data_IF_450567594974
#
_entry.id   IF_450567594974
#
_cell.length_a   1.000
_cell.length_b   1.000
_cell.length_c   1.000
_cell.angle_alpha   90.00
_cell.angle_beta   90.00
_cell.angle_gamma   90.00
#
_symmetry.space_group_name_H-M   'P 1'
#
loop_
_entity.id
_entity.type
_entity.pdbx_description
1 polymer ?
#
# COMPACT_ATOMS: atom_id res chain seq x y z
N UNK A 1 -6.00 2.09 21.80
CA UNK A 1 -6.62 0.86 21.19
C UNK A 1 -6.60 -0.59 22.14
N UNK A 2 -7.96 -1.24 22.43
CA UNK A 2 -8.14 -2.25 23.29
C UNK A 2 -7.01 -2.85 23.03
N UNK A 3 -5.93 -3.58 24.11
CA UNK A 3 -5.33 -4.96 23.65
C UNK A 3 -5.61 -6.18 23.38
N UNK A 4 -6.83 -6.31 23.83
CA UNK A 4 -7.53 -6.99 23.43
C UNK A 4 -8.75 -7.83 21.93
N UNK A 5 -8.66 -6.75 21.22
CA UNK A 5 -9.65 -6.75 20.44
C UNK A 5 -8.72 -7.47 19.17
N UNK A 6 -9.29 -8.52 18.28
CA UNK A 6 -9.00 -9.33 17.68
C UNK A 6 -8.58 -8.30 16.11
N UNK A 7 -7.34 -8.80 15.78
CA UNK A 7 -6.77 -8.36 14.34
C UNK A 7 -7.16 -8.79 13.21
N UNK A 8 -8.59 -9.41 13.02
CA UNK A 8 -9.44 -9.55 12.01
C UNK A 8 -10.56 -10.09 12.54
N UNK A 9 -11.96 -10.29 11.66
CA UNK A 9 -13.17 -10.82 11.93
C UNK A 9 -13.50 -12.34 11.48
N UNK A 10 -12.24 -13.07 10.97
CA UNK A 10 -12.12 -14.08 10.24
C UNK A 10 -11.13 -14.68 11.13
N UNK A 11 -11.31 -15.58 11.40
CA UNK A 11 -10.46 -16.69 11.84
C UNK A 11 -8.45 -16.72 11.33
N UNK A 12 -7.54 -15.96 12.68
CA UNK A 12 -6.39 -16.39 12.42
C UNK A 12 -5.61 -17.65 12.70
N UNK A 13 -5.42 -17.87 11.49
CA UNK A 13 -4.46 -19.33 11.71
C UNK A 13 -3.29 -19.18 12.74
N UNK A 14 -2.99 -20.26 13.27
CA UNK A 14 -1.96 -20.39 14.12
C UNK A 14 -0.17 -20.43 13.13
N UNK A 15 0.46 -19.87 13.22
CA UNK A 15 2.22 -20.46 11.93
C UNK A 15 2.18 -21.86 12.01
N UNK A 16 2.26 -22.45 13.27
CA UNK A 16 2.12 -24.16 12.75
C UNK A 16 1.23 -24.91 12.25
N UNK A 17 0.35 -23.99 12.01
CA UNK A 17 -0.93 -24.84 11.16
C UNK A 17 -1.15 -24.10 10.26
N UNK A 18 0.28 -23.31 9.08
CA UNK A 18 0.02 -22.84 7.91
C UNK A 18 1.21 -24.28 7.05
N UNK A 19 0.99 -23.61 5.50
CA UNK A 19 2.08 -24.34 4.53
C UNK A 19 2.99 -23.69 5.05
N UNK A 20 3.85 -24.88 4.64
CA UNK A 20 5.68 -24.09 5.27
C UNK A 20 6.29 -23.17 4.37
N UNK A 21 5.23 -22.58 2.79
CA UNK A 21 5.82 -21.68 2.26
C UNK A 21 5.51 -20.53 2.60
N UNK A 22 3.86 -20.54 3.00
CA UNK A 22 3.28 -19.43 3.78
C UNK A 22 4.20 -19.11 5.20
N UNK A 23 4.14 -20.18 6.04
CA UNK A 23 5.03 -19.96 7.39
C UNK A 23 6.80 -19.91 7.36
N UNK A 24 7.05 -20.00 6.29
CA UNK A 24 8.63 -19.62 5.85
C UNK A 24 8.34 -17.70 5.33
N UNK A 25 7.25 -17.20 4.31
CA UNK A 25 7.28 -15.88 4.19
C UNK A 25 6.95 -15.24 5.28
N UNK A 26 5.92 -15.50 5.94
CA UNK A 26 5.80 -14.89 7.16
C UNK A 26 7.21 -15.06 8.34
N UNK A 27 7.48 -15.92 8.68
CA UNK A 27 9.12 -15.86 9.72
C UNK A 27 10.21 -15.02 9.11
N UNK A 28 10.28 -14.76 7.39
CA UNK A 28 11.24 -14.29 6.85
C UNK A 28 10.86 -12.50 6.98
N UNK A 29 9.63 -12.37 7.17
CA UNK A 29 9.42 -10.60 7.36
C UNK A 29 9.16 -10.49 8.91
N UNK A 30 9.02 -11.27 9.64
CA UNK A 30 9.17 -11.29 11.07
C UNK A 30 10.73 -11.13 11.40
N UNK A 31 11.63 -11.68 10.72
CA UNK A 31 13.33 -11.60 10.78
C UNK A 31 13.51 -9.97 10.79
N UNK A 32 12.86 -9.58 9.47
CA UNK A 32 13.32 -8.36 8.67
C UNK A 32 12.95 -6.77 9.77
N UNK A 33 11.45 -6.82 10.07
CA UNK A 33 10.78 -6.21 10.70
C UNK A 33 10.53 -6.29 12.17
N UNK A 34 10.87 -7.24 12.85
CA UNK A 34 11.23 -7.08 14.00
C UNK A 34 9.44 -7.27 14.64
N UNK A 35 8.81 -7.95 13.87
CA UNK A 35 7.41 -8.26 13.84
C UNK A 35 6.27 -9.04 12.78
N UNK A 36 5.28 -9.71 13.04
CA UNK A 36 4.91 -10.02 12.26
C UNK A 36 3.60 -9.02 11.81
N UNK A 37 3.60 -8.57 10.28
CA UNK A 37 2.55 -7.07 9.89
C UNK A 37 1.15 -8.32 9.51
N UNK A 38 0.04 -7.80 10.46
CA UNK A 38 -1.02 -8.47 10.61
C UNK A 38 -1.47 -8.80 8.91
N UNK A 39 -1.62 -8.11 8.60
CA UNK A 39 -1.91 -8.58 7.08
C UNK A 39 -1.58 -10.01 6.48
N UNK A 40 -0.05 -10.71 6.96
CA UNK A 40 -0.02 -11.66 6.64
C UNK A 40 -0.93 -13.03 7.32
N UNK A 41 -1.08 -12.23 8.45
CA UNK A 41 -1.62 -13.16 9.23
C UNK A 41 -3.43 -13.49 8.89
N UNK A 42 -3.98 -12.06 8.56
CA UNK A 42 -5.77 -12.14 8.20
C UNK A 42 -5.14 -13.20 6.52
N UNK A 43 -4.49 -12.97 6.33
CA UNK A 43 -4.41 -13.34 4.87
C UNK A 43 -4.27 -14.67 4.63
N UNK A 44 -3.57 -15.14 5.55
CA UNK A 44 -3.16 -16.76 5.87
C UNK A 44 -4.41 -17.12 5.80
N UNK A 45 -5.56 -16.52 6.43
CA UNK A 45 -6.88 -17.72 6.33
C UNK A 45 -6.92 -18.20 5.00
N UNK A 46 -6.85 -17.72 4.06
CA UNK A 46 -6.59 -18.48 2.48
C UNK A 46 -5.31 -18.58 1.53
N UNK A 47 -5.04 -20.00 2.15
CA UNK A 47 -3.70 -19.84 1.51
C UNK A 47 -3.66 -20.03 0.19
N UNK A 48 -4.37 -20.04 -0.86
CA UNK A 48 -4.05 -19.62 -2.38
C UNK A 48 -4.21 -18.33 -2.51
N UNK A 49 -5.35 -17.46 -2.44
CA UNK A 49 -4.86 -16.21 -2.19
C UNK A 49 -4.30 -15.38 -1.42
N UNK A 50 -3.67 -15.92 -0.69
CA UNK A 50 -2.25 -15.13 -0.04
C UNK A 50 -1.31 -15.50 -1.21
N UNK A 51 -0.54 -16.42 -1.84
CA UNK A 51 -0.51 -16.54 -2.36
C UNK A 51 -0.18 -15.39 -3.46
N UNK A 52 -1.56 -15.77 -4.58
CA UNK A 52 -1.53 -14.63 -5.48
C UNK A 52 -1.27 -13.14 -5.11
N UNK A 53 -1.92 -12.34 -3.84
CA UNK A 53 -2.17 -11.65 -3.32
C UNK A 53 -0.76 -10.81 -3.67
N UNK A 54 0.00 -11.68 -2.67
CA UNK A 54 1.71 -11.92 -2.25
C UNK A 54 2.70 -11.78 -3.58
N UNK A 55 2.04 -12.35 -4.53
CA UNK A 55 3.31 -12.28 -6.03
C UNK A 55 3.20 -11.26 -6.64
N UNK A 56 1.33 -10.86 -6.40
CA UNK A 56 0.92 -9.84 -7.59
C UNK A 56 1.83 -8.47 -6.82
N UNK A 57 1.51 -8.43 -5.28
CA UNK A 57 2.18 -7.32 -4.65
C UNK A 57 3.49 -6.98 -4.90
N UNK A 58 4.20 -8.36 -4.84
CA UNK A 58 5.83 -8.13 -4.90
C UNK A 58 6.41 -7.42 -6.49
N UNK A 59 5.25 -8.02 -7.89
CA UNK A 59 5.54 -7.91 -8.91
C UNK A 59 5.29 -6.60 -9.29
N UNK A 60 4.31 -5.88 -8.32
CA UNK A 60 4.21 -3.81 -8.31
C UNK A 60 5.09 -3.34 -8.09
N UNK A 61 5.39 -3.97 -6.45
CA UNK A 61 6.21 -2.86 -5.51
C UNK A 61 7.92 -2.56 -5.32
N UNK A 62 8.41 -3.96 -6.24
CA UNK A 62 9.49 -4.60 -5.82
C UNK A 62 10.12 -4.18 -7.18
N UNK A 63 9.71 -4.41 -8.48
CA UNK A 63 10.36 -4.17 -9.86
C UNK A 63 11.11 -2.86 -10.16
N UNK A 64 12.13 -2.86 -11.00
CA UNK A 64 12.83 -1.62 -10.87
C UNK A 64 11.59 -1.11 -12.12
N UNK A 65 11.01 0.80 -12.04
CA UNK A 65 10.56 1.59 -12.92
C UNK A 65 11.61 2.59 -12.34
N UNK A 66 10.35 3.84 -13.65
CA UNK A 66 10.21 5.16 -13.85
C UNK A 66 9.81 5.79 -12.31
N UNK A 67 9.07 4.85 -11.40
CA UNK A 67 9.13 5.37 -10.18
C UNK A 67 9.66 4.42 -9.31
N UNK A 68 10.34 5.42 -8.25
CA UNK A 68 10.82 5.13 -6.62
C UNK A 68 9.91 4.32 -5.99
N UNK A 69 10.95 3.90 -5.37
CA UNK A 69 9.60 3.29 -4.47
C UNK A 69 9.36 4.29 -2.87
N UNK A 70 9.61 5.04 -2.83
CA UNK A 70 8.92 6.02 -2.08
C UNK A 70 7.80 6.68 -3.09
N UNK A 71 7.41 7.07 -3.87
CA UNK A 71 6.42 7.39 -5.14
C UNK A 71 5.49 6.05 -5.15
N UNK A 72 5.74 5.00 -5.08
CA UNK A 72 4.55 3.98 -5.17
C UNK A 72 4.11 3.92 -4.00
N UNK A 73 4.57 4.04 -2.53
CA UNK A 73 4.03 4.40 -1.40
C UNK A 73 2.91 5.11 -1.14
N UNK A 74 3.43 6.30 -1.82
CA UNK A 74 3.13 7.87 -1.93
C UNK A 74 1.51 7.67 -2.80
N UNK A 75 1.46 6.83 -3.94
CA UNK A 75 0.00 6.78 -4.28
C UNK A 75 -0.50 5.57 -3.39
N UNK A 76 -0.18 4.73 -2.57
CA UNK A 76 -0.79 3.57 -1.56
C UNK A 76 -1.74 4.71 -0.50
N UNK A 77 -0.99 5.45 -0.12
CA UNK A 77 -1.28 6.01 0.70
C UNK A 77 -2.09 7.23 0.42
N UNK A 78 -2.07 7.71 -0.50
CA UNK A 78 -2.98 8.44 -1.29
C UNK A 78 -4.52 8.17 -1.39
N UNK A 79 -4.17 6.93 -2.27
CA UNK A 79 -5.37 5.82 -2.90
C UNK A 79 -6.06 5.28 -1.57
N UNK A 80 -5.08 4.21 -0.38
CA UNK A 80 -5.71 4.23 0.70
C UNK A 80 -6.71 4.59 1.52
N UNK A 81 -6.34 6.49 1.64
CA UNK A 81 -6.86 7.11 2.28
C UNK A 81 -8.06 7.71 1.55
N UNK A 82 -8.39 7.55 0.60
CA UNK A 82 -9.63 7.83 -0.40
C UNK A 82 -10.75 6.78 0.10
N UNK A 83 -10.10 5.37 0.07
CA UNK A 83 -10.79 4.17 0.44
C UNK A 83 -11.15 3.78 1.94
N UNK A 84 -10.58 4.92 2.79
CA UNK A 84 -10.91 5.12 4.51
C UNK A 84 -10.18 3.54 4.90
N UNK A 85 -9.18 3.48 3.85
CA UNK A 85 -8.56 2.40 4.62
C UNK A 85 -7.45 2.66 6.14
N UNK A 86 -7.80 2.18 7.13
CA UNK A 86 -7.07 2.71 8.12
C UNK A 86 -6.28 1.72 8.15
N UNK A 87 -5.92 0.90 8.21
CA UNK A 87 -4.59 -0.74 8.20
C UNK A 87 -3.65 0.26 7.04
N UNK A 88 -4.12 0.27 5.92
CA UNK A 88 -3.28 0.62 4.61
C UNK A 88 -2.15 2.02 5.08
N UNK A 89 -3.38 2.67 4.98
CA UNK A 89 -2.48 4.42 5.38
C UNK A 89 -1.67 4.30 6.27
N UNK A 90 -2.04 3.61 7.64
CA UNK A 90 -0.66 3.60 8.99
C UNK A 90 0.21 2.66 8.37
N UNK A 91 0.13 1.44 8.06
CA UNK A 91 1.18 0.37 7.28
C UNK A 91 2.40 1.27 6.23
N UNK A 92 1.57 1.44 5.10
CA UNK A 92 2.09 2.04 3.87
C UNK A 92 2.65 3.56 4.90
N UNK A 93 1.84 4.72 5.19
CA UNK A 93 2.49 5.36 5.74
C UNK A 93 3.70 5.50 6.68
N UNK A 94 3.77 4.45 7.49
CA UNK A 94 5.03 3.95 7.79
C UNK A 94 6.33 3.61 7.31
N UNK A 95 6.10 2.94 6.00
CA UNK A 95 6.79 2.60 4.87
C UNK A 95 7.33 3.98 4.14
N UNK A 96 6.28 4.70 4.00
CA UNK A 96 6.88 5.34 2.87
C UNK A 96 7.67 6.75 3.77
N UNK A 97 7.09 7.01 5.20
CA UNK A 97 8.73 7.76 5.67
C UNK A 97 10.01 7.18 5.40
N UNK A 98 9.79 5.84 5.57
CA UNK A 98 11.37 5.22 5.62
C UNK A 98 12.02 5.60 4.04
N UNK A 99 11.17 5.27 3.59
CA UNK A 99 11.50 5.18 2.13
C UNK A 99 11.84 6.32 1.51
N UNK A 100 11.02 7.60 1.97
CA UNK A 100 10.94 8.86 1.41
C UNK A 100 12.23 9.69 2.41
N UNK A 101 12.67 9.10 3.56
CA UNK A 101 13.68 9.73 4.80
C UNK A 101 12.87 11.13 4.91
N UNK A 102 11.85 11.01 5.52
CA UNK A 102 10.63 11.92 5.38
C UNK A 102 9.74 11.84 6.62
N UNK A 103 10.14 11.95 7.99
CA UNK A 103 8.68 11.75 9.00
C UNK A 103 7.33 12.38 8.87
N UNK A 104 7.42 13.31 7.98
CA UNK A 104 6.01 14.12 7.80
C UNK A 104 5.34 13.92 6.32
N UNK A 105 6.05 13.32 5.41
CA UNK A 105 5.93 13.39 4.42
C UNK A 105 4.34 12.29 3.97
N UNK A 106 3.92 11.20 4.87
CA UNK A 106 3.10 9.97 4.90
C UNK A 106 1.89 10.74 5.42
N UNK A 107 1.93 11.91 6.09
CA UNK A 107 0.74 12.54 6.89
C UNK A 107 0.28 13.45 6.01
N UNK A 108 1.00 14.40 5.38
CA UNK A 108 0.66 15.30 4.75
C UNK A 108 0.10 14.88 2.94
N UNK A 109 0.50 13.50 2.87
CA UNK A 109 -0.15 12.52 1.91
C UNK A 109 -1.42 12.49 1.70
N UNK A 110 -1.62 11.71 3.21
CA UNK A 110 -2.75 11.21 3.58
C UNK A 110 -3.53 12.24 3.90
N UNK A 111 -3.73 13.44 4.48
CA UNK A 111 -4.48 14.12 4.92
C UNK A 111 -4.86 14.84 3.51
N UNK A 112 -4.06 15.56 2.71
CA UNK A 112 -4.12 16.24 1.26
C UNK A 112 -2.46 16.59 0.70
N UNK A 113 -2.34 15.37 -0.40
CA UNK A 113 -1.30 15.52 -0.88
C UNK A 113 -1.20 16.79 -1.88
N UNK A 114 -2.41 17.62 -2.38
CA UNK A 114 -2.21 18.77 -3.32
C UNK A 114 -1.38 19.86 -2.50
N UNK A 115 -1.61 19.64 -1.47
CA UNK A 115 -0.82 20.33 -0.28
C UNK A 115 0.52 20.34 0.14
N UNK A 116 0.54 18.78 0.13
CA UNK A 116 1.92 18.11 0.82
C UNK A 116 3.48 19.29 0.07
N UNK A 117 4.35 18.71 0.64
CA UNK A 117 5.59 19.24 0.40
C UNK A 117 6.24 18.08 -0.40
N UNK A 118 5.84 17.97 -1.75
CA UNK A 118 6.12 16.78 -2.48
C UNK A 118 6.56 18.05 -3.57
N UNK A 119 7.13 17.17 -4.89
CA UNK A 119 7.22 17.62 -6.13
C UNK A 119 6.33 18.03 -7.26
N UNK A 120 6.29 18.59 -8.04
CA UNK A 120 5.11 18.84 -9.12
C UNK A 120 4.71 17.93 -9.86
N UNK A 121 6.12 17.01 -10.08
CA UNK A 121 6.08 15.45 -10.54
C UNK A 121 5.13 14.52 -9.80
N UNK A 122 5.50 14.37 -8.53
CA UNK A 122 4.62 13.72 -8.01
C UNK A 122 3.38 13.79 -7.29
N UNK A 123 2.98 15.54 -7.69
CA UNK A 123 1.54 15.94 -7.53
C UNK A 123 0.35 15.14 -8.83
N UNK A 124 1.76 15.14 -10.16
CA UNK A 124 0.93 15.09 -11.23
C UNK A 124 0.51 13.59 -10.99
N UNK A 125 1.66 12.28 -10.86
CA UNK A 125 1.27 10.96 -10.81
C UNK A 125 -0.02 10.61 -9.83
N UNK A 126 0.20 11.77 -8.72
CA UNK A 126 -0.77 11.32 -7.20
C UNK A 126 -2.13 12.02 -8.11
N UNK A 127 -2.19 12.83 -8.76
CA UNK A 127 -3.36 13.50 -9.94
C UNK A 127 -3.97 11.60 -10.65
N UNK A 128 -3.22 11.42 -11.16
CA UNK A 128 -3.69 10.23 -12.03
C UNK A 128 -4.00 9.31 -11.09
N UNK A 129 -3.05 8.85 -10.40
CA UNK A 129 -3.82 7.56 -9.47
C UNK A 129 -5.02 7.70 -8.41
N UNK A 130 -5.16 9.20 -7.89
CA UNK A 130 -6.40 9.32 -7.53
C UNK A 130 -8.26 8.72 -8.46
N UNK A 131 -7.43 9.35 -9.90
CA UNK A 131 -8.33 9.28 -10.83
C UNK A 131 -8.91 8.24 -11.14
N UNK A 132 -7.63 7.36 -11.37
CA UNK A 132 -7.50 5.40 -11.60
C UNK A 132 -8.56 4.90 -10.47
N UNK A 133 -8.33 5.42 -8.85
CA UNK A 133 -8.98 4.57 -7.89
C UNK A 133 -10.36 4.92 -7.87
N UNK A 134 -10.71 6.14 -8.14
CA UNK A 134 -11.86 6.41 -7.78
C UNK A 134 -13.16 7.34 -9.43
N UNK A 135 -12.78 6.76 -10.49
CA UNK A 135 -13.05 7.30 -11.68
C UNK A 135 -12.14 7.03 -12.67
N UNK A 136 -11.98 5.62 -12.86
CA UNK A 136 -11.09 4.86 -14.29
C UNK A 136 -11.88 4.98 -15.08
N UNK A 137 -13.03 5.35 -15.11
CA UNK A 137 -14.30 5.06 -16.33
C UNK A 137 -13.97 6.70 -16.92
N UNK A 138 -13.17 7.91 -16.42
CA UNK A 138 -13.19 8.97 -16.91
C UNK A 138 -11.50 9.11 -17.28
N UNK A 139 -10.64 8.00 -17.19
CA UNK A 139 -9.69 8.54 -17.51
C UNK A 139 -9.22 8.22 -19.46
N UNK A 140 -8.50 9.38 -19.85
CA UNK A 140 -8.01 9.15 -21.37
C UNK A 140 -6.90 10.00 -21.61
N UNK A 141 -6.90 10.69 -22.81
CA UNK A 141 -5.62 10.94 -23.78
C UNK A 141 -4.99 12.41 -22.87
N UNK A 142 -6.08 12.99 -22.16
CA UNK A 142 -5.56 14.01 -21.60
C UNK A 142 -4.90 13.89 -20.40
N UNK A 143 -5.07 12.25 -19.49
CA UNK A 143 -4.37 12.73 -17.92
C UNK A 143 -3.00 11.70 -18.48
N UNK A 144 -2.53 10.90 -19.80
CA UNK A 144 -1.30 10.63 -20.16
C UNK A 144 -0.43 11.63 -20.78
N UNK A 145 -1.29 12.58 -21.36
CA UNK A 145 -0.32 13.75 -21.75
C UNK A 145 -0.13 15.05 -20.31
N UNK A 146 -0.31 14.61 -19.42
CA UNK A 146 -0.26 15.67 -18.34
C UNK A 146 0.79 14.70 -17.41
N UNK A 147 0.48 13.33 -17.51
CA UNK A 147 1.84 12.60 -16.82
C UNK A 147 3.22 12.59 -17.59
N UNK A 148 3.00 12.64 -19.31
CA UNK A 148 4.17 13.05 -19.65
C UNK A 148 4.40 14.56 -19.73
N UNK A 149 3.99 15.34 -19.33
CA UNK A 149 4.40 16.46 -19.64
C UNK A 149 5.45 17.09 -18.08
N UNK A 150 5.50 15.91 -17.02
CA UNK A 150 6.24 15.68 -16.03
C UNK A 150 7.33 14.17 -16.05
N UNK A 151 7.31 14.06 -17.11
CA UNK A 151 8.34 13.07 -17.72
C UNK A 151 7.92 11.82 -17.09
N UNK A 152 7.01 11.10 -17.06
CA UNK A 152 6.50 9.88 -16.91
C UNK A 152 6.12 9.39 -18.52
N UNK A 153 6.37 7.72 -18.58
CA UNK A 153 6.25 7.33 -19.90
C UNK A 153 4.89 6.50 -19.41
N UNK A 154 3.92 5.82 -20.39
CA UNK A 154 2.94 4.80 -20.79
C UNK A 154 3.53 4.05 -20.13
N UNK A 155 4.35 3.58 -19.48
CA UNK A 155 4.86 2.56 -18.57
C UNK A 155 4.76 2.52 -17.40
N UNK A 156 5.33 3.82 -16.90
CA UNK A 156 5.23 4.63 -15.58
C UNK A 156 3.53 4.43 -15.25
N UNK A 157 2.98 5.33 -16.34
CA UNK A 157 1.39 5.10 -16.19
C UNK A 157 0.93 3.73 -15.93
N UNK A 158 0.90 3.08 -16.87
CA UNK A 158 1.05 1.64 -16.38
C UNK A 158 1.31 1.20 -14.84
N UNK A 159 2.02 1.33 -14.27
CA UNK A 159 2.51 1.14 -13.03
C UNK A 159 2.17 1.86 -11.66
N UNK A 160 1.57 3.27 -12.32
CA UNK A 160 0.57 4.16 -11.12
C UNK A 160 -0.37 3.26 -10.89
N UNK A 161 -1.00 2.94 -12.09
CA UNK A 161 -2.75 2.42 -12.36
C UNK A 161 -2.61 1.62 -11.70
N UNK A 162 -1.53 0.33 -12.26
CA UNK A 162 -1.35 -0.47 -11.63
C UNK A 162 -1.19 -1.22 -9.43
N UNK A 163 -0.59 -0.24 -9.09
CA UNK A 163 -0.23 -0.02 -7.77
C UNK A 163 -2.13 0.41 -7.24
N UNK A 164 -2.20 1.69 -7.58
CA UNK A 164 -3.85 2.30 -7.41
C UNK A 164 -5.15 0.90 -7.93
N UNK A 165 -5.15 0.15 -8.66
CA UNK A 165 -5.42 -0.56 -8.79
C UNK A 165 -5.84 -1.85 -7.90
N UNK A 166 -4.31 -2.36 -7.84
CA UNK A 166 -3.96 -3.68 -6.33
C UNK A 166 -4.37 -2.77 -5.27
N UNK A 167 -4.12 -1.80 -4.77
CA UNK A 167 -4.61 -1.01 -3.51
C UNK A 167 -6.25 -0.99 -3.19
N UNK A 168 -6.49 -0.80 -4.19
CA UNK A 168 -8.54 -1.07 -4.48
C UNK A 168 -8.74 -2.21 -3.79
N UNK A 169 -8.30 -3.00 -3.99
CA UNK A 169 -8.17 -4.56 -3.50
C UNK A 169 -7.68 -4.76 -2.39
N UNK A 170 -6.67 -4.24 -1.96
CA UNK A 170 -6.03 -4.36 -0.92
C UNK A 170 -6.96 -3.87 0.40
N UNK A 171 -7.20 -2.79 0.20
CA UNK A 171 -7.90 -1.45 1.05
C UNK A 171 -9.92 -2.44 1.09
N UNK A 172 -10.25 -3.10 0.57
CA UNK A 172 -11.61 -3.91 0.43
C UNK A 172 -11.40 -5.20 1.48
N UNK A 173 -10.33 -5.24 1.28
CA UNK A 173 -10.28 -6.40 1.90
C UNK A 173 -9.96 -5.62 3.49
N UNK A 174 -8.90 -5.39 3.57
CA UNK A 174 -8.64 -4.57 4.93
C UNK A 174 -9.95 -4.29 5.67
N UNK A 175 -10.82 -3.41 4.70
CA UNK A 175 -12.11 -2.87 5.65
C UNK A 175 -12.94 -3.82 5.64
N UNK A 176 -13.47 -5.36 5.04
CA UNK A 176 -14.42 -6.18 5.33
C UNK A 176 -13.71 -6.85 6.65
N UNK A 177 -12.28 -7.44 6.45
CA UNK A 177 -11.83 -7.98 7.88
C UNK A 177 -11.88 -7.24 8.71
N UNK A 178 -11.64 -6.09 9.36
CA UNK A 178 -12.10 -5.17 10.43
C UNK A 178 -10.04 -5.41 10.58
N UNK A 179 -9.44 -5.67 9.70
CA UNK A 179 -7.98 -5.51 9.74
C UNK A 179 -7.19 -4.57 10.48
N UNK A 180 -6.46 -4.40 11.86
CA UNK A 180 -5.84 -3.62 12.71
C UNK A 180 -4.64 -3.34 12.04
N UNK A 181 -4.05 -2.31 12.23
CA UNK A 181 -2.30 -1.95 11.75
C UNK A 181 -1.97 -2.37 13.60
N UNK A 182 -0.70 -2.85 13.00
CA UNK A 182 0.12 -3.19 14.04
C UNK A 182 0.42 -1.95 14.81
N UNK A 183 0.93 -1.94 16.38
CA UNK A 183 1.34 -0.72 17.51
C UNK A 183 2.52 0.17 16.74
N UNK A 184 3.33 -0.79 15.72
CA UNK A 184 5.01 -0.84 15.44
C UNK A 184 5.10 0.64 14.51
N UNK A 185 3.98 0.10 13.18
CA UNK A 185 3.81 0.82 12.22
C UNK A 185 3.32 2.77 12.57
N UNK A 186 2.93 2.95 13.83
CA UNK A 186 2.75 4.37 14.19
C UNK A 186 3.73 5.30 14.89
N UNK A 187 4.55 4.44 15.25
CA UNK A 187 6.25 5.02 15.80
C UNK A 187 6.88 4.97 14.38
N UNK A 188 7.26 4.02 13.44
CA UNK A 188 8.03 4.13 12.52
C UNK A 188 8.44 5.26 11.74
N UNK A 189 9.94 5.39 11.25
CA UNK A 189 10.20 6.62 10.19
C UNK A 189 10.10 7.57 11.13
N UNK A 190 9.11 7.85 12.08
CA UNK A 190 9.15 9.00 13.29
C UNK A 190 10.21 9.33 13.51
#
# INVERSE_FOLDING_TARGET
>A
MSPTAPISRFPVPELKDLPEDIRARILAVQEKSGFVPNVFLTLAHRPDEFRAFFAYHDALMDKPSGLSKAEREMIVVATSNANQCQYCVIAHGAILRIRAKNALVADQVAVNYRKADITPRQKAMLDFAMKVSQQSYAVDDTDFAALHAHGFSDEDAWDIAGVAAFFGLSNRLANVTGMRPNPEFYAMGR
#
